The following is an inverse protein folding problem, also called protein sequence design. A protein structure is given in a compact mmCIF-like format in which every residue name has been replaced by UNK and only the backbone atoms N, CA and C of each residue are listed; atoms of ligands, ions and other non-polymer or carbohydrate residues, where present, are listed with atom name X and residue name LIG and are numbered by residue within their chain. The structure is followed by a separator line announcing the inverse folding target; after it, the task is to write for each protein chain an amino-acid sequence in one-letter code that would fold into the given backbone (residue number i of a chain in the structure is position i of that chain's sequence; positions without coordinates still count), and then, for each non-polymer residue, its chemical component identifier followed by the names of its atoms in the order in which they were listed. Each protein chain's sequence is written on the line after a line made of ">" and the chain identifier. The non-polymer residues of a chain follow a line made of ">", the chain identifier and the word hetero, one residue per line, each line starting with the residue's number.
data_IF_830905029841
#
_entry.id   IF_830905029841
#
_cell.length_a   1.000
_cell.length_b   1.000
_cell.length_c   1.000
_cell.angle_alpha   90.00
_cell.angle_beta   90.00
_cell.angle_gamma   90.00
#
_symmetry.space_group_name_H-M   'P 1'
#
loop_
_entity.id
_entity.type
_entity.pdbx_description
1 polymer ?
#
# COMPACT_ATOMS: atom_id res chain seq x y z
N UNK A 1 1.87 -9.21 -5.01
CA UNK A 1 1.90 -7.99 -5.44
C UNK A 1 0.71 -6.92 -4.79
N UNK A 2 1.98 -6.04 -3.98
CA UNK A 2 1.16 -4.65 -3.79
C UNK A 2 -0.11 -4.53 -3.57
N UNK A 3 -0.68 -5.00 -3.10
CA UNK A 3 -2.41 -4.51 -3.31
C UNK A 3 -3.03 -3.12 -3.08
N UNK A 4 -1.93 -2.42 -2.68
CA UNK A 4 -1.91 -0.96 -2.08
C UNK A 4 -2.75 -0.14 -2.62
N UNK A 5 -2.86 0.32 -3.66
CA UNK A 5 -4.02 0.66 -4.24
C UNK A 5 -4.66 0.23 -6.01
N UNK A 6 -5.33 -0.72 -5.87
CA UNK A 6 -5.99 -1.58 -7.12
C UNK A 6 -6.21 -0.44 -8.18
N UNK A 7 -5.56 -0.07 -8.91
CA UNK A 7 -6.32 1.10 -10.11
C UNK A 7 -7.46 1.37 -10.51
N UNK A 8 -7.37 1.99 -10.52
CA UNK A 8 -8.73 2.36 -11.63
C UNK A 8 -8.62 1.58 -13.15
N UNK A 9 -10.03 0.59 -13.15
CA UNK A 9 -10.26 -0.15 -14.27
C UNK A 9 -11.19 0.24 -14.75
N UNK A 10 -11.63 0.11 -16.62
CA UNK A 10 -12.91 0.76 -16.91
C UNK A 10 -14.23 -0.05 -16.53
N UNK A 11 -13.94 -1.29 -15.63
CA UNK A 11 -14.43 -1.69 -14.67
C UNK A 11 -15.19 -1.28 -13.56
N UNK A 12 -14.30 -0.58 -12.75
CA UNK A 12 -14.42 -0.12 -11.33
C UNK A 12 -13.91 1.20 -11.36
N UNK A 13 -14.47 2.41 -12.09
CA UNK A 13 -13.97 3.38 -11.83
C UNK A 13 -13.57 4.33 -10.95
N UNK A 14 -13.81 3.68 -9.59
CA UNK A 14 -13.47 4.17 -8.12
C UNK A 14 -12.70 3.48 -7.49
N UNK A 15 -11.95 2.72 -8.24
CA UNK A 15 -10.88 1.90 -7.33
C UNK A 15 -11.87 0.75 -6.83
N UNK A 16 -11.10 -0.02 -5.51
CA UNK A 16 -11.50 -1.20 -4.57
C UNK A 16 -12.41 -0.13 -4.25
N UNK A 17 -13.47 -0.75 -3.27
CA UNK A 17 -13.83 0.01 -1.73
C UNK A 17 -13.58 -0.60 -0.22
N UNK A 18 -12.69 -1.46 -0.83
CA UNK A 18 -12.34 -2.53 0.13
C UNK A 18 -11.24 -2.47 0.70
N UNK A 19 -11.07 -0.89 1.03
CA UNK A 19 -9.56 -1.29 1.63
C UNK A 19 -10.04 -0.46 3.05
N UNK A 20 -9.13 -1.47 3.90
CA UNK A 20 -8.71 -1.12 5.26
C UNK A 20 -8.10 -0.28 5.68
N UNK A 21 -8.31 1.04 6.13
CA UNK A 21 -7.01 2.40 6.53
C UNK A 21 -5.97 2.16 7.68
N UNK A 22 -6.87 0.85 8.24
CA UNK A 22 -5.93 0.48 10.01
C UNK A 22 -5.61 1.94 10.29
N UNK A 23 -6.63 2.99 11.09
CA UNK A 23 -5.92 4.43 11.49
C UNK A 23 -4.38 4.37 10.52
N UNK A 24 -4.80 4.19 9.79
CA UNK A 24 -3.21 4.92 9.23
C UNK A 24 -3.30 5.97 7.95
N UNK A 25 -2.50 7.31 8.24
CA UNK A 25 -2.71 8.12 6.84
C UNK A 25 -2.45 7.00 5.51
N UNK A 26 -2.54 8.18 4.48
CA UNK A 26 -2.90 7.94 3.28
C UNK A 26 -0.59 7.72 3.02
N UNK A 27 0.15 8.32 3.52
CA UNK A 27 1.38 8.17 3.35
C UNK A 27 1.59 7.12 4.43
N UNK A 28 1.20 6.95 5.58
CA UNK A 28 1.64 6.05 6.58
C UNK A 28 1.10 4.66 5.75
N UNK A 29 0.20 4.59 5.57
CA UNK A 29 -0.52 3.12 4.45
C UNK A 29 0.78 2.77 3.28
N UNK A 30 1.07 4.08 2.69
CA UNK A 30 2.08 3.93 1.28
C UNK A 30 3.77 3.40 1.79
N UNK A 31 3.83 3.94 3.18
CA UNK A 31 5.27 3.82 3.61
C UNK A 31 5.38 2.12 4.58
N UNK A 32 4.25 2.05 5.16
CA UNK A 32 3.57 0.25 5.68
C UNK A 32 3.32 -0.38 4.99
N UNK A 33 3.60 -0.04 3.20
CA UNK A 33 3.70 -1.41 2.34
C UNK A 33 4.91 -1.99 2.14
N UNK A 34 5.97 -1.01 2.29
CA UNK A 34 6.79 -1.26 1.69
C UNK A 34 8.15 -1.62 3.45
N UNK A 35 7.71 -1.46 4.09
CA UNK A 35 8.12 -1.83 5.65
C UNK A 35 7.93 -3.14 6.17
N UNK A 36 8.46 -3.74 5.65
CA UNK A 36 7.82 -5.47 5.79
C UNK A 36 8.31 -5.86 7.16
N UNK A 37 8.98 -5.42 8.38
CA UNK A 37 9.26 -5.75 9.30
C UNK A 37 8.83 -5.07 10.25
N UNK A 38 8.04 -3.94 9.55
CA UNK A 38 7.79 -3.09 10.52
C UNK A 38 8.69 -2.46 11.90
N UNK A 39 10.09 -2.07 11.31
CA UNK A 39 11.09 -1.41 12.42
C UNK A 39 10.90 0.02 11.79
N UNK A 40 10.27 0.73 10.86
CA UNK A 40 10.25 1.96 10.31
C UNK A 40 11.38 2.65 9.74
N UNK A 41 12.04 1.51 8.92
CA UNK A 41 12.80 1.78 7.95
C UNK A 41 12.89 0.66 7.24
N UNK A 42 12.47 1.43 5.71
CA UNK A 42 12.70 0.73 3.97
C UNK A 42 14.07 0.60 3.57
N UNK A 43 14.50 -0.48 3.50
CA UNK A 43 15.45 -0.73 2.96
C UNK A 43 15.38 -0.97 1.25
N UNK A 44 16.18 -0.70 0.53
CA UNK A 44 16.60 -1.05 -0.67
C UNK A 44 15.71 -2.58 -0.93
N UNK A 45 16.14 -3.59 -0.67
CA UNK A 45 15.55 -5.14 -0.95
C UNK A 45 14.15 -5.36 -0.81
N UNK A 46 13.71 -4.53 0.07
CA UNK A 46 11.84 -4.44 0.51
C UNK A 46 11.35 -3.55 -0.85
N UNK A 47 12.08 -2.95 -1.47
CA UNK A 47 11.20 -2.24 -2.45
C UNK A 47 10.92 -2.75 -3.78
N UNK A 48 12.11 -3.90 -4.62
CA UNK A 48 12.65 -4.55 -5.74
C UNK A 48 11.94 -5.91 -5.61
N UNK A 49 11.24 -6.49 -5.31
CA UNK A 49 10.44 -8.23 -4.55
C UNK A 49 9.67 -7.93 -5.33
#
# INVERSE_FOLDING_TARGET
>A
LARALVAVDPVRINGSTDHHHNNMTVLQQHVSFFDRNKDGVIYPWETYQ
#
